data_IF_169243101444
#
_entry.id   IF_169243101444
#
_cell.length_a   1.000
_cell.length_b   1.000
_cell.length_c   1.000
_cell.angle_alpha   90.00
_cell.angle_beta   90.00
_cell.angle_gamma   90.00
#
_symmetry.space_group_name_H-M   'P 1'
#
loop_
_entity.id
_entity.type
_entity.pdbx_description
1 polymer ?
#
# COMPACT_ATOMS: atom_id res chain seq x y z
N UNK A 1 26.00 -36.27 -5.44
CA UNK A 1 24.79 -37.16 -4.65
C UNK A 1 25.11 -36.23 -3.31
N UNK A 2 24.37 -34.94 -2.84
CA UNK A 2 22.93 -35.09 -1.97
C UNK A 2 23.53 -35.63 -0.34
N UNK A 3 23.53 -35.14 0.24
CA UNK A 3 22.43 -34.03 0.94
C UNK A 3 22.94 -32.72 1.65
N UNK A 4 21.99 -32.11 1.66
CA UNK A 4 21.53 -30.64 2.32
C UNK A 4 21.09 -30.54 3.59
N UNK A 5 21.46 -30.15 4.81
CA UNK A 5 20.94 -30.15 5.88
C UNK A 5 21.26 -28.67 6.53
N UNK A 6 19.88 -27.95 6.13
CA UNK A 6 20.20 -26.55 6.67
C UNK A 6 18.90 -26.13 7.51
N UNK A 7 19.55 -26.75 9.32
CA UNK A 7 18.53 -26.72 10.05
C UNK A 7 18.77 -24.63 10.52
N UNK A 8 17.49 -24.19 9.66
CA UNK A 8 16.69 -23.18 10.14
C UNK A 8 16.41 -22.97 11.44
N UNK A 9 16.97 -23.10 12.64
CA UNK A 9 16.40 -22.76 13.78
C UNK A 9 16.35 -20.70 13.49
N UNK A 10 14.74 -20.92 13.18
CA UNK A 10 14.52 -19.67 13.68
C UNK A 10 13.70 -19.64 14.62
N UNK A 11 14.57 -18.76 15.63
CA UNK A 11 13.86 -17.68 16.78
C UNK A 11 12.82 -16.94 16.58
N UNK A 12 11.59 -17.90 16.99
CA UNK A 12 10.39 -17.34 16.95
C UNK A 12 9.91 -16.93 18.52
N UNK A 13 10.51 -15.28 18.44
CA UNK A 13 10.59 -14.53 19.66
C UNK A 13 9.15 -13.80 19.40
N UNK A 14 7.97 -14.16 20.27
CA UNK A 14 6.49 -13.58 19.97
C UNK A 14 6.69 -12.20 20.45
N UNK A 15 7.47 -11.43 20.17
CA UNK A 15 7.41 -10.09 20.67
C UNK A 15 7.65 -8.70 19.42
N UNK A 16 7.03 -9.24 18.12
CA UNK A 16 6.91 -7.98 17.71
C UNK A 16 5.71 -7.86 16.37
N UNK A 17 4.75 -8.61 17.28
CA UNK A 17 3.83 -8.34 16.72
C UNK A 17 2.88 -6.76 16.69
N UNK A 18 4.23 -5.69 16.00
CA UNK A 18 4.06 -4.49 15.87
C UNK A 18 3.22 -4.15 14.59
N UNK A 19 1.68 -4.06 15.64
CA UNK A 19 0.43 -3.53 14.74
C UNK A 19 1.05 -3.38 13.23
N UNK A 20 0.02 -4.29 12.39
CA UNK A 20 -0.03 -4.71 11.25
C UNK A 20 -0.05 -3.06 10.64
N UNK A 21 0.13 -2.41 10.01
CA UNK A 21 -0.74 -1.56 9.92
C UNK A 21 -1.89 -1.62 9.05
N UNK A 22 -2.80 -0.63 9.04
CA UNK A 22 -4.35 -1.17 8.23
C UNK A 22 -4.52 -1.22 7.43
N UNK A 23 -3.63 -0.43 6.88
CA UNK A 23 -3.65 -0.73 4.96
C UNK A 23 -3.08 -1.83 4.82
N UNK A 24 -1.86 -2.74 5.34
CA UNK A 24 -1.18 -4.09 4.95
C UNK A 24 -2.81 -5.07 5.59
N UNK A 25 -3.59 -4.44 6.30
CA UNK A 25 -4.44 -5.97 6.89
C UNK A 25 -5.61 -5.74 5.80
N UNK A 26 -6.08 -4.87 5.21
CA UNK A 26 -7.10 -4.43 4.26
C UNK A 26 -6.40 -4.83 2.90
N UNK A 27 -5.17 -4.77 2.82
CA UNK A 27 -4.13 -5.32 1.37
C UNK A 27 -4.39 -6.90 1.50
N UNK A 28 -3.67 -7.39 2.37
CA UNK A 28 -4.27 -8.81 2.89
C UNK A 28 -5.60 -9.56 2.46
N UNK A 29 -6.77 -8.84 2.79
CA UNK A 29 -8.30 -9.07 2.54
C UNK A 29 -8.07 -9.12 0.98
N UNK A 30 -7.87 -7.71 0.36
CA UNK A 30 -8.27 -8.08 -0.97
C UNK A 30 -7.57 -9.02 -1.84
N UNK A 31 -6.49 -9.52 -1.39
CA UNK A 31 -5.75 -10.47 -1.99
C UNK A 31 -6.57 -11.52 -1.94
N UNK A 32 -7.09 -11.62 -1.06
CA UNK A 32 -7.94 -12.96 -0.59
C UNK A 32 -9.07 -12.98 -1.37
N UNK A 33 -9.63 -12.14 -2.21
CA UNK A 33 -10.46 -12.00 -3.15
C UNK A 33 -10.20 -13.01 -4.05
N UNK A 34 -11.88 -14.22 -4.51
CA UNK A 34 -11.86 -14.94 -6.00
C UNK A 34 -11.80 -13.80 -7.11
N UNK A 35 -11.02 -13.82 -8.41
CA UNK A 35 -11.55 -13.25 -9.48
C UNK A 35 -10.76 -11.90 -9.09
N UNK A 36 -9.52 -11.72 -8.38
CA UNK A 36 -8.33 -10.78 -8.47
C UNK A 36 -8.27 -9.72 -9.79
N UNK A 37 -9.25 -8.55 -9.96
CA UNK A 37 -8.84 -7.44 -10.92
C UNK A 37 -7.91 -6.44 -10.19
N UNK A 38 -6.57 -6.64 -10.50
CA UNK A 38 -5.51 -5.73 -9.92
C UNK A 38 -5.77 -4.60 -9.94
N UNK A 39 -6.53 -3.71 -10.75
CA UNK A 39 -6.99 -2.39 -10.75
C UNK A 39 -7.33 -2.39 -9.35
N UNK A 40 -8.86 -2.92 -9.09
CA UNK A 40 -9.77 -3.32 -7.94
C UNK A 40 -8.53 -2.80 -6.71
N UNK A 41 -7.77 -4.19 -6.35
CA UNK A 41 -6.77 -4.07 -5.60
C UNK A 41 -5.75 -3.30 -5.12
N UNK A 42 -5.29 -2.43 -6.44
CA UNK A 42 -4.79 -1.02 -6.39
C UNK A 42 -5.63 0.10 -5.95
N UNK A 43 -6.80 0.45 -6.41
CA UNK A 43 -7.94 1.35 -5.90
C UNK A 43 -8.27 0.86 -4.43
N UNK A 44 -8.66 0.24 -3.94
CA UNK A 44 -8.89 -0.45 -2.81
C UNK A 44 -7.36 -0.16 -1.90
N UNK A 45 -6.04 -0.35 -1.96
CA UNK A 45 -4.91 0.17 -1.69
C UNK A 45 -4.46 1.78 -1.39
N UNK A 46 -5.29 2.39 -2.44
CA UNK A 46 -5.01 3.77 -2.46
C UNK A 46 -6.51 4.62 -1.72
N UNK A 47 -7.55 3.48 -1.71
CA UNK A 47 -8.46 4.55 -0.92
C UNK A 47 -7.68 4.15 0.37
N UNK A 48 -7.30 3.31 0.91
CA UNK A 48 -7.48 2.93 2.56
C UNK A 48 -5.87 3.89 2.64
N UNK A 49 -4.54 3.86 2.20
CA UNK A 49 -3.67 4.80 2.16
C UNK A 49 -3.92 6.28 2.75
N UNK A 50 -5.09 7.04 1.75
CA UNK A 50 -6.12 8.35 2.06
C UNK A 50 -6.44 8.08 3.78
N UNK A 51 -7.21 7.51 3.65
CA UNK A 51 -8.21 6.84 5.07
C UNK A 51 -6.79 7.08 5.99
N UNK A 52 -5.64 6.30 6.48
CA UNK A 52 -4.63 6.62 7.40
C UNK A 52 -3.63 7.87 7.32
N UNK A 53 -3.91 8.32 5.74
CA UNK A 53 -3.46 9.98 6.14
C UNK A 53 -4.14 10.96 6.42
N UNK A 54 -5.51 11.09 6.48
CA UNK A 54 -6.76 11.75 6.66
C UNK A 54 -6.46 11.42 8.39
N UNK A 55 -6.73 10.39 8.91
CA UNK A 55 -6.82 9.87 10.61
C UNK A 55 -5.45 10.10 10.88
N UNK A 56 -4.54 9.96 10.65
CA UNK A 56 -2.68 10.10 11.69
C UNK A 56 -2.79 12.06 11.48
N UNK A 57 -3.26 12.75 10.38
CA UNK A 57 -3.23 13.93 10.70
C UNK A 57 -4.22 14.49 11.56
N UNK A 58 -5.49 13.73 11.71
CA UNK A 58 -6.25 14.19 12.61
C UNK A 58 -5.45 14.28 13.88
N UNK A 59 -5.08 12.89 14.36
CA UNK A 59 -4.57 13.02 15.57
C UNK A 59 -3.59 13.66 15.96
N UNK A 60 -2.82 14.09 15.28
CA UNK A 60 -1.14 15.04 14.99
C UNK A 60 -2.51 16.38 15.66
N UNK A 61 -3.56 16.54 15.37
CA UNK A 61 -4.22 18.48 15.65
C UNK A 61 -4.33 17.88 16.85
N UNK A 62 -5.09 16.84 17.46
CA UNK A 62 -5.72 16.49 18.70
C UNK A 62 -4.80 16.52 19.60
N UNK A 63 -3.37 15.74 19.45
CA UNK A 63 -1.92 15.87 20.58
C UNK A 63 -1.28 17.09 20.60
N UNK A 64 -1.42 18.01 19.47
CA UNK A 64 -0.39 19.27 19.53
C UNK A 64 -0.59 20.09 20.56
N UNK A 65 -1.52 20.14 21.37
CA UNK A 65 -2.01 20.77 22.58
C UNK A 65 -1.61 19.56 24.04
N UNK A 66 -0.62 18.66 23.79
CA UNK A 66 -0.98 17.70 24.69
C UNK A 66 0.39 17.90 25.65
N UNK A 67 0.17 18.24 26.56
CA UNK A 67 1.18 18.59 28.03
C UNK A 67 2.25 17.43 27.66
N UNK A 68 1.98 16.17 27.72
CA UNK A 68 2.59 15.22 27.88
C UNK A 68 3.67 14.84 26.03
N UNK A 69 3.06 15.91 24.85
CA UNK A 69 3.75 15.59 23.62
C UNK A 69 5.46 15.18 23.24
N UNK A 70 5.30 14.20 23.08
CA UNK A 70 6.79 13.81 22.73
C UNK A 70 7.20 14.20 21.59
N UNK A 71 8.17 14.77 20.96
CA UNK A 71 8.91 15.39 19.73
C UNK A 71 9.31 15.02 18.66
N UNK A 72 10.04 13.75 19.58
CA UNK A 72 10.55 12.68 18.60
C UNK A 72 9.44 11.72 18.01
N UNK A 73 8.43 11.53 18.33
CA UNK A 73 7.29 10.48 17.95
C UNK A 73 7.09 11.27 16.89
N UNK A 74 6.36 12.43 17.55
CA UNK A 74 5.84 13.50 16.17
C UNK A 74 6.74 13.56 15.02
N UNK A 75 7.95 13.98 14.94
CA UNK A 75 8.74 13.51 13.90
C UNK A 75 9.16 12.45 13.34
N UNK A 76 8.68 10.82 14.33
CA UNK A 76 8.50 10.35 13.24
C UNK A 76 7.55 9.71 12.47
N UNK A 77 6.55 10.15 13.06
CA UNK A 77 5.10 10.33 12.57
C UNK A 77 5.13 10.79 11.60
N UNK A 78 5.59 12.07 11.46
CA UNK A 78 5.51 13.05 10.25
C UNK A 78 6.06 12.27 9.25
N UNK A 79 7.59 11.56 9.44
CA UNK A 79 8.36 10.67 8.38
C UNK A 79 7.67 9.42 7.91
N UNK A 80 6.87 9.10 8.69
CA UNK A 80 5.91 7.98 8.53
C UNK A 80 5.11 8.52 7.70
N UNK A 81 4.13 9.37 7.52
CA UNK A 81 2.98 10.16 6.80
C UNK A 81 3.47 10.55 5.07
N UNK A 82 4.78 11.35 5.61
CA UNK A 82 5.15 11.56 4.01
C UNK A 82 5.93 9.71 3.00
N UNK A 83 6.39 9.02 4.02
CA UNK A 83 6.66 7.98 2.78
C UNK A 83 4.39 7.65 2.66
N UNK A 84 3.81 7.60 3.45
CA UNK A 84 2.71 6.98 3.03
C UNK A 84 2.28 7.58 2.09
N UNK A 85 2.17 9.40 1.60
CA UNK A 85 1.85 9.77 0.72
C UNK A 85 2.60 9.95 -0.73
N UNK A 86 3.88 9.25 -0.43
CA UNK A 86 4.80 9.27 -1.30
C UNK A 86 4.21 7.68 -2.27
N UNK A 87 3.78 6.85 -1.28
CA UNK A 87 3.34 5.50 -1.80
C UNK A 87 2.31 5.57 -2.81
N UNK A 88 1.24 6.45 -1.82
CA UNK A 88 0.08 6.93 -2.55
C UNK A 88 -0.02 7.56 -3.84
N UNK A 89 1.21 8.87 -4.44
CA UNK A 89 1.34 9.00 -5.33
C UNK A 89 1.91 8.16 -6.36
N UNK A 90 2.83 7.39 -6.17
CA UNK A 90 3.55 6.72 -6.76
C UNK A 90 2.40 5.27 -7.40
N UNK A 91 1.63 4.90 -6.51
CA UNK A 91 0.69 3.94 -6.85
C UNK A 91 -0.58 4.79 -7.51
N UNK A 92 -0.73 5.69 -7.55
CA UNK A 92 -1.96 6.47 -8.63
C UNK A 92 -1.23 6.59 -10.01
N UNK A 93 0.39 7.30 -10.13
CA UNK A 93 0.27 7.48 -11.10
C UNK A 93 0.58 5.93 -12.11
N UNK A 94 1.20 4.78 -11.05
CA UNK A 94 1.17 3.15 -12.30
C UNK A 94 -0.07 2.89 -12.33
N UNK A 95 -1.56 3.52 -11.70
CA UNK A 95 -2.79 3.01 -11.90
C UNK A 95 -3.11 3.59 -13.24
N UNK A 96 -2.78 5.34 -13.67
CA UNK A 96 -2.54 5.71 -14.77
C UNK A 96 -2.15 5.58 -15.99
N UNK A 97 -0.67 5.58 -15.75
CA UNK A 97 -0.28 4.11 -16.45
C UNK A 97 -0.99 2.79 -17.67
N UNK A 98 -1.58 2.07 -16.17
CA UNK A 98 -1.97 0.93 -16.86
C UNK A 98 -2.69 1.18 -17.62
N UNK A 99 -3.95 2.11 -17.42
CA UNK A 99 -5.14 2.55 -17.93
C UNK A 99 -4.70 3.08 -19.10
N UNK A 100 -3.58 3.96 -19.93
CA UNK A 100 -3.53 4.46 -20.70
C UNK A 100 -2.79 3.05 -21.64
N UNK A 101 -2.09 2.40 -20.90
CA UNK A 101 -1.54 1.10 -21.77
C UNK A 101 -2.62 0.47 -22.78
N UNK A 102 -3.89 0.41 -21.72
CA UNK A 102 -4.89 -0.65 -22.11
C UNK A 102 -5.92 0.19 -22.81
N UNK A 103 -5.90 1.70 -22.80
CA UNK A 103 -6.59 2.45 -24.17
C UNK A 103 -5.92 2.65 -25.14
N UNK A 104 -4.46 2.21 -25.29
CA UNK A 104 -3.61 2.13 -26.49
C UNK A 104 -3.35 1.15 -26.76
N UNK A 105 -3.91 -0.57 -26.26
CA UNK A 105 -3.82 -1.54 -26.75
C UNK A 105 -5.11 -1.60 -27.65
N UNK A 106 -6.52 -0.99 -27.17
CA UNK A 106 -7.45 -1.27 -27.59
C UNK A 106 -7.77 -0.40 -28.95
N UNK A 107 -7.18 1.35 -28.82
CA UNK A 107 -7.30 1.52 -30.42
C UNK A 107 -6.62 0.90 -31.31
N UNK A 108 -5.56 0.10 -30.81
CA UNK A 108 -4.48 -0.58 -31.91
C UNK A 108 -5.13 -1.74 -32.44
N UNK A 109 -5.76 -2.69 -31.13
CA UNK A 109 -6.95 -3.41 -31.95
C UNK A 109 -8.06 -3.00 -32.96
N UNK A 110 -9.04 -1.76 -32.59
CA UNK A 110 -9.60 -1.16 -33.49
C UNK A 110 -9.31 -0.78 -34.81
N UNK A 111 -7.82 -0.76 -35.09
CA UNK A 111 -7.34 0.22 -36.41
C UNK A 111 -6.77 -0.72 -36.89
N UNK A 112 -6.78 -2.44 -36.10
CA UNK A 112 -5.98 -3.75 -37.15
C UNK A 112 -7.53 -4.31 -37.52
N UNK A 113 -8.66 -4.02 -36.83
CA UNK A 113 -9.68 -4.67 -37.34
C UNK A 113 -10.72 -3.57 -38.10
N UNK A 114 -10.86 -2.57 -37.97
CA UNK A 114 -11.39 -1.62 -39.10
C UNK A 114 -10.14 -1.47 -40.62
N UNK A 115 -8.80 -2.27 -40.34
CA UNK A 115 -8.41 -2.46 -41.99
C UNK A 115 -8.50 -3.81 -42.84
N UNK A 116 -9.32 -4.61 -42.46
CA UNK A 116 -9.96 -5.83 -42.69
C UNK A 116 -11.13 -5.80 -43.17
#
# INVERSE_FOLDING_TARGET
>A
MSEYSCNYYSDYTPRTEKSVSYALYLHRRELGRPRRKMMRIASTKLQLTNELIQLQQRRQWETAFDPEFDAEASSQQMSALDREREYRDRLRTNMQRQIEKQQKRKRKYLQEIGKL
#
